data_IF_301107369269
#
_entry.id   IF_301107369269
#
_cell.length_a   1.000
_cell.length_b   1.000
_cell.length_c   1.000
_cell.angle_alpha   90.00
_cell.angle_beta   90.00
_cell.angle_gamma   90.00
#
_symmetry.space_group_name_H-M   'P 1'
#
loop_
_entity.id
_entity.type
_entity.pdbx_description
1 polymer ?
#
# COMPACT_ATOMS: atom_id res chain seq x y z
N UNK A 1 6.43 18.87 -15.33
CA UNK A 1 5.52 18.07 -15.12
C UNK A 1 5.56 16.25 -14.94
N UNK A 2 4.67 15.78 -13.55
CA UNK A 2 4.81 14.29 -13.06
C UNK A 2 3.64 13.56 -13.97
N UNK A 3 4.37 12.45 -14.40
CA UNK A 3 3.08 11.48 -14.85
C UNK A 3 2.75 10.71 -13.75
N UNK A 4 1.45 10.13 -13.45
CA UNK A 4 0.91 9.01 -12.82
C UNK A 4 1.68 7.37 -13.77
N UNK A 5 1.93 6.51 -13.15
CA UNK A 5 2.36 5.34 -13.87
C UNK A 5 1.37 4.31 -14.08
N UNK A 6 0.52 4.36 -13.16
CA UNK A 6 -0.56 3.51 -13.71
C UNK A 6 -2.08 4.45 -14.37
N UNK A 7 -2.26 5.57 -14.17
CA UNK A 7 -3.08 6.07 -15.07
C UNK A 7 -2.53 7.27 -15.87
N UNK A 8 -3.13 8.22 -16.80
CA UNK A 8 -2.88 8.74 -17.70
C UNK A 8 -2.84 10.80 -17.03
N UNK A 9 -2.87 10.53 -16.05
CA UNK A 9 -3.06 12.21 -15.03
C UNK A 9 -1.33 12.48 -14.91
N UNK A 10 -1.56 13.79 -15.38
CA UNK A 10 -0.34 14.63 -15.69
C UNK A 10 -0.40 15.96 -13.95
N UNK A 11 0.60 15.83 -13.26
CA UNK A 11 0.44 17.32 -12.06
C UNK A 11 1.53 17.96 -12.47
N UNK A 12 1.58 19.10 -11.94
CA UNK A 12 3.06 20.23 -11.62
C UNK A 12 4.07 20.19 -10.65
N UNK A 13 3.64 18.96 -9.47
CA UNK A 13 4.97 18.52 -8.45
C UNK A 13 4.83 16.88 -7.97
N UNK A 14 5.81 16.85 -7.56
CA UNK A 14 6.27 15.97 -7.20
C UNK A 14 5.10 15.02 -5.76
N UNK A 15 5.29 16.21 -4.82
CA UNK A 15 4.27 16.03 -3.57
C UNK A 15 2.66 16.19 -4.09
N UNK A 16 2.04 16.66 -5.39
CA UNK A 16 0.89 16.38 -6.41
C UNK A 16 0.53 14.85 -6.78
N UNK A 17 1.56 14.33 -7.30
CA UNK A 17 1.84 12.91 -7.57
C UNK A 17 1.37 12.50 -6.58
N UNK A 18 2.83 12.11 -5.24
CA UNK A 18 1.94 11.46 -3.87
C UNK A 18 0.82 12.03 -3.43
N UNK A 19 -0.05 13.14 -3.36
CA UNK A 19 -0.84 12.84 -3.34
C UNK A 19 -2.07 12.30 -3.60
N UNK A 20 -2.22 12.09 -5.07
CA UNK A 20 -2.65 11.53 -6.02
C UNK A 20 -2.86 10.06 -6.04
N UNK A 21 -1.35 9.34 -5.43
CA UNK A 21 -1.27 7.97 -5.15
C UNK A 21 -1.81 8.20 -3.89
N UNK A 22 -2.25 8.24 -3.17
CA UNK A 22 -2.91 8.23 -1.63
C UNK A 22 -4.14 8.45 -1.78
N UNK A 23 -4.81 9.30 -2.78
CA UNK A 23 -6.32 9.77 -2.71
C UNK A 23 -6.99 9.07 -3.66
N UNK A 24 -6.24 8.51 -5.46
CA UNK A 24 -7.25 8.05 -6.78
C UNK A 24 -6.36 6.46 -6.63
N UNK A 25 -5.48 5.80 -6.11
CA UNK A 25 -5.04 4.91 -6.22
C UNK A 25 -5.10 4.01 -4.96
N UNK A 26 -6.42 3.72 -4.57
CA UNK A 26 -6.89 2.98 -3.02
C UNK A 26 -6.27 1.46 -3.14
N UNK A 27 -5.64 0.95 -4.03
CA UNK A 27 -5.20 -0.11 -3.96
C UNK A 27 -3.33 -0.20 -3.69
N UNK A 28 -3.01 0.74 -3.55
CA UNK A 28 -1.30 0.67 -2.80
C UNK A 28 -0.91 0.46 -1.73
N UNK A 29 -0.08 0.00 -1.37
CA UNK A 29 -0.03 -0.32 -0.25
C UNK A 29 -0.85 -1.95 0.45
N UNK A 30 -1.59 -2.34 -0.47
CA UNK A 30 -2.34 -3.70 -0.60
C UNK A 30 -2.35 -4.47 -1.14
N UNK A 31 -3.02 -4.08 -2.75
CA UNK A 31 -2.42 -5.41 -3.97
C UNK A 31 -1.54 -4.98 -4.33
N UNK A 32 -1.45 -3.69 -4.81
CA UNK A 32 -0.41 -3.02 -5.76
C UNK A 32 0.77 -2.51 -4.82
N UNK A 33 1.84 -2.48 -5.41
CA UNK A 33 3.09 -1.69 -4.61
C UNK A 33 2.87 -0.10 -5.18
N UNK A 34 3.34 0.98 -4.23
CA UNK A 34 3.78 2.16 -4.68
C UNK A 34 4.79 2.57 -5.63
N UNK A 35 4.77 2.73 -6.71
CA UNK A 35 5.54 2.68 -7.30
C UNK A 35 6.58 4.32 -6.99
N UNK A 36 7.90 4.37 -7.32
CA UNK A 36 8.80 5.66 -7.65
C UNK A 36 8.13 6.58 -8.03
N UNK A 37 7.72 8.04 -8.00
CA UNK A 37 7.49 8.99 -8.68
C UNK A 37 8.26 9.83 -9.72
N UNK A 38 9.89 8.83 -9.75
CA UNK A 38 10.49 9.34 -10.66
C UNK A 38 10.14 8.41 -11.62
N UNK A 39 9.41 8.67 -13.11
CA UNK A 39 9.31 7.92 -14.06
C UNK A 39 10.66 6.84 -14.64
N UNK A 40 12.16 7.39 -14.78
CA UNK A 40 12.98 6.69 -14.98
C UNK A 40 13.32 5.37 -13.59
N UNK A 41 12.97 5.53 -12.92
CA UNK A 41 13.01 4.82 -11.94
C UNK A 41 12.27 3.76 -11.84
N UNK A 42 12.87 2.09 -11.55
CA UNK A 42 11.90 0.75 -11.56
C UNK A 42 11.37 0.62 -10.17
N UNK A 43 11.85 1.48 -9.22
CA UNK A 43 11.88 0.97 -7.71
C UNK A 43 10.31 1.39 -7.42
N UNK A 44 10.12 -0.29 -6.87
CA UNK A 44 8.38 -0.22 -5.91
C UNK A 44 8.67 -0.67 -4.54
N UNK A 45 7.43 -0.12 -4.24
CA UNK A 45 7.33 -0.28 -2.30
C UNK A 45 6.18 -0.70 -2.22
N UNK A 46 6.24 -1.56 -0.46
CA UNK A 46 4.98 -1.98 -0.06
C UNK A 46 4.35 -1.45 0.72
N UNK A 47 5.35 -0.14 1.07
CA UNK A 47 4.85 0.80 2.26
C UNK A 47 5.20 2.23 1.96
N UNK A 48 4.32 2.55 2.35
CA UNK A 48 4.43 4.47 2.01
C UNK A 48 5.73 4.79 2.52
N UNK A 49 6.09 4.39 3.98
CA UNK A 49 7.15 4.87 4.79
C UNK A 49 8.72 4.54 3.87
N UNK A 50 8.55 3.26 2.96
CA UNK A 50 9.57 2.80 1.85
C UNK A 50 9.69 3.65 1.10
N UNK A 51 8.50 3.95 0.45
CA UNK A 51 8.74 4.66 -0.50
C UNK A 51 9.56 6.65 -0.17
N UNK A 52 9.17 6.61 0.97
CA UNK A 52 9.48 8.00 1.42
C UNK A 52 10.92 8.07 1.77
N UNK A 53 11.69 6.70 2.53
CA UNK A 53 12.86 6.67 2.22
C UNK A 53 14.09 6.66 1.39
N UNK A 54 13.08 5.92 0.40
CA UNK A 54 13.91 5.66 -1.02
C UNK A 54 13.67 7.21 -1.45
N UNK A 55 12.92 8.09 -1.53
CA UNK A 55 12.47 9.17 -2.49
C UNK A 55 13.93 10.40 -1.37
N UNK A 56 13.91 10.15 -0.33
CA UNK A 56 15.55 11.34 0.46
C UNK A 56 16.37 10.09 -0.02
N UNK A 57 16.77 8.58 -0.08
CA UNK A 57 18.26 8.68 -0.22
C UNK A 57 18.74 8.25 -1.32
N UNK A 58 17.42 8.40 -2.36
CA UNK A 58 18.42 8.01 -3.79
C UNK A 58 18.02 9.39 -4.74
N UNK A 59 17.13 10.37 -4.36
CA UNK A 59 16.30 11.06 -5.00
C UNK A 59 16.59 12.81 -4.55
N UNK A 60 17.13 12.81 -2.99
CA UNK A 60 17.48 13.68 -2.46
C UNK A 60 18.30 14.78 -3.24
N UNK A 61 19.47 14.46 -4.07
CA UNK A 61 20.76 14.77 -4.60
C UNK A 61 19.96 15.46 -6.26
N UNK A 62 19.23 14.53 -6.79
CA UNK A 62 18.65 15.56 -7.77
C UNK A 62 18.54 16.43 -8.05
N UNK A 63 17.62 17.74 -6.40
CA UNK A 63 17.27 18.94 -6.49
C UNK A 63 18.27 19.81 -6.85
N UNK A 64 19.79 19.86 -7.06
CA UNK A 64 20.68 20.37 -6.80
C UNK A 64 21.88 19.91 -7.33
N UNK A 65 21.75 20.76 -8.52
CA UNK A 65 22.70 21.19 -9.62
C UNK A 65 23.87 20.41 -10.54
N UNK A 66 23.28 20.74 -11.64
CA UNK A 66 24.63 20.26 -12.59
C UNK A 66 26.01 21.04 -11.99
N UNK A 67 27.26 20.30 -11.56
CA UNK A 67 28.47 21.24 -11.86
C UNK A 67 29.41 19.88 -11.71
N UNK A 68 30.32 19.19 -12.53
CA UNK A 68 31.44 18.97 -12.65
C UNK A 68 32.55 17.99 -11.95
N UNK A 69 32.66 16.86 -11.99
CA UNK A 69 33.89 16.60 -11.72
C UNK A 69 34.42 14.84 -12.01
N UNK A 70 34.47 14.65 -13.96
CA UNK A 70 34.04 13.01 -14.29
C UNK A 70 35.85 12.36 -14.16
N UNK A 71 35.48 11.65 -13.23
CA UNK A 71 36.16 10.22 -13.06
C UNK A 71 35.18 9.04 -13.19
N UNK A 72 35.63 7.93 -14.05
CA UNK A 72 34.46 7.39 -14.75
C UNK A 72 35.21 6.10 -14.22
N UNK A 73 34.55 4.98 -13.77
CA UNK A 73 34.59 3.56 -13.82
C UNK A 73 34.39 2.41 -14.94
N UNK A 74 35.19 1.47 -15.03
CA UNK A 74 35.51 0.49 -16.26
C UNK A 74 35.70 -0.68 -15.03
N UNK A 75 34.75 -1.44 -15.45
CA UNK A 75 34.04 -3.24 -15.33
C UNK A 75 35.92 -3.61 -15.62
N UNK A 76 36.03 -4.59 -15.06
CA UNK A 76 37.17 -5.63 -15.21
C UNK A 76 36.84 -6.90 -15.77
N UNK A 77 35.59 -7.26 -15.67
CA UNK A 77 35.12 -8.41 -15.70
C UNK A 77 34.11 -8.20 -17.54
N UNK A 78 33.95 -7.04 -18.12
CA UNK A 78 33.49 -7.02 -19.37
C UNK A 78 33.60 -5.92 -19.89
N UNK A 79 33.25 -5.74 -21.16
CA UNK A 79 33.05 -4.36 -22.11
C UNK A 79 32.93 -3.18 -21.68
N UNK A 80 31.93 -3.11 -20.14
CA UNK A 80 30.88 -1.86 -19.80
C UNK A 80 32.23 -1.07 -18.88
N UNK A 81 32.59 0.06 -20.20
CA UNK A 81 33.20 0.97 -19.43
C UNK A 81 32.39 2.37 -18.98
N UNK A 82 33.06 3.30 -18.78
CA UNK A 82 32.74 5.01 -18.53
C UNK A 82 31.13 5.05 -17.78
N UNK A 83 31.33 4.27 -16.43
CA UNK A 83 30.27 4.27 -15.23
C UNK A 83 30.63 5.87 -14.51
N UNK A 84 29.58 6.61 -14.60
CA UNK A 84 29.82 7.91 -14.27
C UNK A 84 30.02 7.73 -12.66
N UNK A 85 29.56 6.84 -11.75
CA UNK A 85 29.68 7.06 -10.33
C UNK A 85 29.97 5.48 -9.22
N UNK A 86 30.65 5.64 -8.52
CA UNK A 86 31.22 4.31 -7.81
C UNK A 86 30.13 3.51 -7.33
N UNK A 87 28.62 4.07 -6.83
CA UNK A 87 27.61 3.45 -6.84
C UNK A 87 26.67 2.77 -8.23
N UNK A 88 27.04 3.76 -9.14
CA UNK A 88 26.58 2.63 -10.55
C UNK A 88 27.63 1.31 -10.80
N UNK A 89 29.22 1.69 -10.76
CA UNK A 89 29.89 0.03 -10.68
C UNK A 89 30.17 -0.82 -10.01
N UNK A 90 29.29 -0.71 -8.65
CA UNK A 90 28.98 -1.62 -7.76
C UNK A 90 27.44 -1.81 -7.80
N UNK A 91 26.34 -1.47 -8.05
CA UNK A 91 25.33 -2.02 -9.38
C UNK A 91 25.77 -2.86 -10.19
N UNK A 92 26.14 -2.11 -11.17
CA UNK A 92 26.63 -3.07 -12.50
C UNK A 92 27.98 -4.31 -12.04
N UNK A 93 28.73 -4.56 -10.72
CA UNK A 93 28.94 -5.28 -10.00
C UNK A 93 27.85 -6.72 -9.68
N UNK A 94 26.66 -5.99 -9.14
CA UNK A 94 26.00 -6.77 -8.82
C UNK A 94 25.17 -7.40 -9.39
N UNK A 95 25.25 -7.43 -10.86
CA UNK A 95 24.67 -8.03 -11.89
C UNK A 95 25.68 -9.24 -12.22
N UNK A 96 26.99 -9.46 -12.20
CA UNK A 96 27.55 -10.48 -12.42
C UNK A 96 27.68 -11.38 -11.24
N UNK A 97 27.62 -10.94 -10.32
CA UNK A 97 27.22 -11.78 -8.54
C UNK A 97 25.74 -12.21 -8.87
N UNK A 98 24.52 -11.90 -9.50
CA UNK A 98 23.34 -12.40 -9.52
C UNK A 98 23.29 -13.33 -10.46
N UNK A 99 24.54 -13.65 -11.69
CA UNK A 99 24.58 -14.41 -12.54
C UNK A 99 25.24 -15.50 -12.27
N UNK A 100 25.65 -15.79 -11.12
CA UNK A 100 26.86 -16.04 -10.44
C UNK A 100 28.46 -16.45 -10.90
N UNK A 101 28.79 -15.45 -11.23
CA UNK A 101 29.61 -15.29 -11.89
C UNK A 101 31.19 -15.12 -10.74
N UNK A 102 32.06 -15.23 -11.03
CA UNK A 102 32.89 -15.02 -9.51
C UNK A 102 34.03 -13.89 -9.81
N UNK A 103 33.35 -12.92 -9.08
CA UNK A 103 34.30 -11.43 -9.03
C UNK A 103 35.39 -11.78 -8.47
N UNK A 104 36.55 -10.99 -8.56
CA UNK A 104 37.83 -10.47 -7.75
C UNK A 104 37.80 -9.23 -7.27
N UNK A 105 37.73 -8.80 -5.70
CA UNK A 105 37.89 -7.85 -5.10
C UNK A 105 38.78 -6.59 -6.05
N UNK A 106 38.56 -5.58 -6.47
CA UNK A 106 38.65 -4.58 -7.02
C UNK A 106 39.60 -3.23 -6.20
N UNK A 107 39.73 -3.63 -4.95
CA UNK A 107 40.93 -2.57 -4.29
C UNK A 107 42.33 -3.47 -4.45
N UNK A 108 43.04 -2.63 -4.57
CA UNK A 108 44.71 -3.16 -4.38
C UNK A 108 44.73 -3.33 -3.30
N UNK A 109 46.34 -3.98 -4.02
CA UNK A 109 46.54 -5.82 -2.27
C UNK A 109 45.46 -6.23 -1.87
N UNK A 110 44.37 -6.50 -2.65
CA UNK A 110 43.42 -7.57 -1.78
C UNK A 110 43.21 -8.50 -2.99
N UNK A 111 43.17 -9.98 -2.43
CA UNK A 111 43.04 -10.90 -3.52
C UNK A 111 42.15 -12.15 -3.18
N UNK A 112 40.82 -11.41 -2.37
CA UNK A 112 39.67 -11.58 -2.17
C UNK A 112 38.77 -12.44 -3.64
N UNK A 113 38.10 -13.16 -3.68
CA UNK A 113 37.09 -14.04 -5.02
C UNK A 113 35.84 -14.11 -4.34
N UNK A 114 35.01 -13.97 -4.93
CA UNK A 114 33.63 -14.40 -4.44
C UNK A 114 32.53 -14.63 -5.49
N UNK A 115 31.73 -15.55 -5.98
CA UNK A 115 30.24 -15.44 -6.61
C UNK A 115 29.12 -15.26 -5.69
N UNK A 116 29.08 -14.78 -4.66
CA UNK A 116 28.07 -14.45 -3.87
C UNK A 116 27.98 -13.46 -3.05
N UNK A 117 26.71 -12.26 -3.48
CA UNK A 117 26.35 -11.64 -3.45
C UNK A 117 26.70 -10.70 -1.91
N UNK A 118 25.79 -11.60 -0.66
CA UNK A 118 26.26 -11.10 0.19
C UNK A 118 27.43 -11.21 0.87
N UNK A 119 28.52 -11.88 0.65
CA UNK A 119 29.86 -12.23 1.19
C UNK A 119 30.59 -11.30 0.31
N UNK A 120 30.80 -10.63 -0.65
CA UNK A 120 31.11 -9.23 -1.43
C UNK A 120 30.88 -8.33 -0.82
N UNK A 121 29.73 -7.92 -0.59
CA UNK A 121 28.93 -6.43 0.14
C UNK A 121 29.71 -6.53 1.66
N UNK A 122 29.29 -8.02 2.11
CA UNK A 122 30.07 -8.01 3.83
C UNK A 122 31.67 -7.57 3.81
N UNK A 123 32.21 -8.32 2.79
CA UNK A 123 33.84 -8.03 2.53
C UNK A 123 34.34 -6.65 2.49
N UNK A 124 33.84 -5.74 1.31
CA UNK A 124 33.74 -4.67 1.05
C UNK A 124 33.62 -3.72 2.52
N UNK A 125 32.55 -3.57 3.22
CA UNK A 125 32.03 -2.96 3.91
C UNK A 125 33.08 -3.24 4.99
N UNK A 126 33.51 -4.64 5.79
CA UNK A 126 34.75 -4.85 6.39
C UNK A 126 35.88 -4.75 6.38
N UNK A 127 36.30 -4.52 5.23
CA UNK A 127 37.97 -4.50 4.65
C UNK A 127 38.47 -2.94 3.92
N UNK A 128 37.40 -2.47 3.41
CA UNK A 128 37.71 -1.33 2.33
C UNK A 128 36.52 -0.17 2.74
N UNK A 129 36.57 0.05 4.28
CA UNK A 129 35.70 1.44 4.72
C UNK A 129 36.27 1.74 5.75
N UNK A 130 36.16 3.14 5.84
CA UNK A 130 36.28 4.12 4.24
C UNK A 130 37.31 3.95 3.05
N UNK A 131 37.57 4.10 2.27
CA UNK A 131 38.16 3.85 1.22
C UNK A 131 37.99 4.96 0.10
N UNK A 132 38.86 5.32 -0.78
CA UNK A 132 38.96 6.57 -1.76
C UNK A 132 39.37 6.11 -3.18
N UNK A 133 39.40 7.21 -4.30
CA UNK A 133 39.01 6.32 -5.73
C UNK A 133 40.64 6.12 -5.70
N UNK A 134 41.61 6.09 -5.02
CA UNK A 134 42.79 5.62 -5.43
C UNK A 134 43.41 4.57 -4.80
N UNK A 135 42.27 3.96 -3.83
CA UNK A 135 42.31 2.47 -3.29
C UNK A 135 41.94 1.59 -4.39
N UNK A 136 41.54 2.16 -5.84
CA UNK A 136 40.96 0.94 -6.26
C UNK A 136 42.05 0.30 -7.15
N UNK A 137 41.87 -0.88 -7.97
CA UNK A 137 43.07 -1.30 -8.91
C UNK A 137 42.57 -0.37 -10.31
N UNK A 138 44.39 0.35 -10.43
CA UNK A 138 44.26 0.82 -11.76
C UNK A 138 43.60 0.62 -13.21
N UNK A 139 42.61 -0.64 -12.96
CA UNK A 139 42.10 -0.54 -14.33
C UNK A 139 40.74 -0.30 -14.37
N UNK A 140 40.80 -0.10 -12.84
CA UNK A 140 39.02 0.04 -12.63
C UNK A 140 38.30 1.45 -12.53
N UNK A 141 39.47 2.61 -12.14
CA UNK A 141 38.96 4.01 -12.43
C UNK A 141 40.16 4.70 -13.18
N UNK A 142 39.31 5.26 -14.32
CA UNK A 142 40.03 6.67 -14.82
C UNK A 142 40.04 7.97 -14.81
N UNK A 143 41.19 8.54 -14.18
CA UNK A 143 40.98 10.31 -14.09
C UNK A 143 42.25 10.50 -15.12
N UNK A 144 41.84 11.52 -15.52
CA UNK A 144 42.28 13.02 -15.98
C UNK A 144 43.44 14.02 -15.68
N UNK A 145 44.18 13.66 -15.38
CA UNK A 145 44.82 14.98 -14.77
C UNK A 145 45.16 15.97 -15.07
N UNK A 146 45.33 16.84 -13.66
CA UNK A 146 45.84 18.32 -13.90
C UNK A 146 45.30 18.84 -12.52
N UNK A 147 47.08 19.53 -12.39
CA UNK A 147 47.85 19.76 -11.56
C UNK A 147 47.32 20.40 -10.31
N UNK A 148 47.56 20.48 -8.94
CA UNK A 148 47.72 20.73 -7.80
C UNK A 148 48.28 21.92 -7.58
N UNK A 149 48.29 22.91 -6.17
CA UNK A 149 47.74 22.48 -5.16
C UNK A 149 47.52 23.69 -4.10
N UNK A 150 46.66 23.66 -3.26
CA UNK A 150 46.97 24.14 -1.72
C UNK A 150 45.42 24.81 -1.18
N UNK A 151 45.20 24.12 -0.08
CA UNK A 151 44.03 24.87 1.28
C UNK A 151 43.50 24.12 2.10
N UNK A 152 44.30 23.73 3.55
CA UNK A 152 44.01 22.54 4.33
C UNK A 152 42.64 23.29 5.50
N UNK A 153 42.57 22.73 6.18
CA UNK A 153 40.78 22.23 6.92
C UNK A 153 39.91 22.87 7.90
N UNK A 154 38.35 23.09 7.91
CA UNK A 154 37.92 23.78 8.91
C UNK A 154 36.27 22.68 9.06
N UNK A 155 36.87 22.68 10.22
CA UNK A 155 35.69 21.60 11.40
C UNK A 155 33.89 22.19 11.11
N UNK A 156 33.64 20.99 11.34
CA UNK A 156 32.37 20.58 12.00
C UNK A 156 30.60 21.44 11.36
N UNK A 157 29.95 20.63 11.38
CA UNK A 157 28.40 20.86 11.82
C UNK A 157 27.60 19.82 11.74
N UNK A 158 26.66 19.24 12.28
CA UNK A 158 25.97 18.60 12.19
C UNK A 158 24.45 19.35 12.12
N UNK A 159 23.67 18.96 11.20
CA UNK A 159 21.75 19.69 10.72
C UNK A 159 21.38 18.03 10.51
N UNK A 160 20.44 17.80 11.44
CA UNK A 160 18.69 18.27 11.42
C UNK A 160 18.03 18.02 10.52
N UNK A 161 16.66 16.83 10.94
CA UNK A 161 15.81 17.14 10.84
C UNK A 161 14.92 17.91 9.95
N UNK A 162 14.50 17.03 8.92
CA UNK A 162 13.60 18.13 8.11
C UNK A 162 12.61 16.98 7.89
N UNK A 163 11.39 17.44 9.89
CA UNK A 163 10.05 16.43 9.11
C UNK A 163 9.06 17.74 8.56
N UNK A 164 9.24 17.77 7.13
CA UNK A 164 8.81 18.62 6.58
C UNK A 164 7.03 18.59 6.62
N UNK A 165 6.91 19.67 7.11
CA UNK A 165 5.31 20.19 7.42
C UNK A 165 4.25 20.14 5.90
N UNK A 166 3.15 19.31 6.20
CA UNK A 166 2.11 19.49 4.76
C UNK A 166 1.29 20.78 4.76
N UNK A 167 1.91 21.44 3.70
CA UNK A 167 1.30 22.44 3.29
C UNK A 167 0.26 21.97 1.82
N UNK A 168 -0.69 22.61 2.05
CA UNK A 168 -1.87 22.75 0.82
C UNK A 168 -1.86 23.64 0.10
N UNK A 169 -1.65 23.38 -1.23
CA UNK A 169 -1.88 23.92 -2.38
C UNK A 169 -2.89 23.29 -3.32
N UNK A 170 -4.00 24.12 -3.59
CA UNK A 170 -5.02 23.16 -4.28
C UNK A 170 -5.21 23.50 -5.87
N UNK A 171 -4.95 21.87 -6.55
CA UNK A 171 -5.64 21.86 -8.46
C UNK A 171 -6.50 21.48 -8.37
N UNK A 172 -7.32 21.79 -9.64
CA UNK A 172 -8.10 21.47 -10.01
C UNK A 172 -8.29 21.40 -11.55
N UNK A 173 -8.76 20.64 -11.73
CA UNK A 173 -8.77 19.68 -13.51
C UNK A 173 -8.33 18.51 -13.99
N UNK A 174 -9.59 17.89 -14.42
CA UNK A 174 -10.10 17.80 -15.32
C UNK A 174 -10.20 16.65 -16.04
N UNK A 175 -11.19 15.72 -16.07
CA UNK A 175 -11.57 14.80 -16.57
C UNK A 175 -11.32 13.12 -17.01
N UNK A 176 -11.90 12.61 -16.84
CA UNK A 176 -11.56 11.11 -17.01
C UNK A 176 -11.83 9.81 -16.44
N UNK A 177 -13.11 9.33 -16.23
CA UNK A 177 -13.98 8.31 -15.37
C UNK A 177 -14.27 8.64 -13.63
N UNK A 178 -16.04 9.29 -13.92
CA UNK A 178 -16.95 9.32 -13.04
C UNK A 178 -15.86 9.57 -11.40
N UNK A 179 -15.13 10.68 -11.10
CA UNK A 179 -14.76 11.53 -10.69
C UNK A 179 -15.20 11.94 -9.57
N UNK A 180 -15.62 10.97 -8.50
CA UNK A 180 -15.84 11.15 -7.00
C UNK A 180 -15.61 12.63 -6.47
N UNK A 181 -16.67 13.61 -6.49
CA UNK A 181 -15.53 14.58 -5.82
C UNK A 181 -14.92 14.27 -4.42
N UNK A 182 -13.99 15.69 -4.35
CA UNK A 182 -13.14 15.63 -3.50
C UNK A 182 -13.57 15.34 -1.83
N UNK A 183 -14.68 16.02 -1.53
CA UNK A 183 -15.38 15.64 -0.62
C UNK A 183 -15.80 14.26 -0.23
N UNK A 184 -16.19 13.31 -1.20
CA UNK A 184 -16.51 12.36 -1.38
C UNK A 184 -15.81 11.33 -0.92
N UNK A 185 -14.42 11.52 -1.95
CA UNK A 185 -13.14 10.64 -1.72
C UNK A 185 -12.51 10.82 -0.14
N UNK A 186 -13.05 12.06 0.27
CA UNK A 186 -11.71 12.30 1.94
C UNK A 186 -13.13 11.00 2.80
N UNK A 187 -13.99 11.66 2.53
CA UNK A 187 -15.30 10.87 3.27
C UNK A 187 -15.28 9.24 3.41
N UNK A 188 -15.65 8.81 2.29
CA UNK A 188 -15.17 7.40 2.08
C UNK A 188 -13.91 6.49 2.40
N UNK A 189 -12.48 7.72 2.19
CA UNK A 189 -11.58 6.66 3.03
C UNK A 189 -11.16 7.06 4.53
N UNK A 190 -12.07 7.80 5.31
CA UNK A 190 -11.80 8.18 6.19
C UNK A 190 -13.08 6.74 6.98
N UNK A 191 -14.36 6.17 6.53
CA UNK A 191 -15.13 5.58 6.67
C UNK A 191 -14.63 3.98 5.87
N UNK A 192 -13.59 3.99 5.50
CA UNK A 192 -12.77 2.95 5.12
C UNK A 192 -11.91 2.76 6.06
N UNK A 193 -11.15 3.94 6.98
CA UNK A 193 -10.48 3.84 8.02
C UNK A 193 -11.05 3.11 9.42
N UNK A 194 -12.34 3.83 9.30
CA UNK A 194 -13.38 3.24 10.65
C UNK A 194 -13.83 1.99 10.12
N UNK A 195 -14.01 1.56 9.59
CA UNK A 195 -14.11 0.20 9.03
C UNK A 195 -13.33 -0.71 9.22
N UNK A 196 -11.89 -0.45 9.15
CA UNK A 196 -11.01 -1.22 8.75
C UNK A 196 -10.47 -1.37 10.88
N UNK A 197 -10.62 -0.35 11.71
CA UNK A 197 -10.73 -0.29 13.10
C UNK A 197 -11.98 -1.01 13.83
N UNK A 198 -13.06 -1.27 12.90
CA UNK A 198 -13.96 -2.37 13.70
C UNK A 198 -13.70 -3.40 13.42
N UNK A 199 -13.45 -4.18 11.92
CA UNK A 199 -13.42 -5.61 11.71
C UNK A 199 -12.25 -5.83 11.71
N UNK A 200 -11.05 -5.30 11.42
CA UNK A 200 -9.96 -6.17 11.27
C UNK A 200 -9.31 -5.57 13.04
N UNK A 201 -8.98 -4.10 13.68
CA UNK A 201 -8.52 -4.09 14.78
C UNK A 201 -9.45 -4.82 16.08
N UNK A 202 -10.68 -4.65 16.11
CA UNK A 202 -11.92 -5.15 16.65
C UNK A 202 -12.17 -4.61 17.57
N UNK A 203 -12.09 -2.54 17.59
CA UNK A 203 -12.85 -1.70 18.38
C UNK A 203 -13.89 -1.66 18.84
N UNK A 204 -14.76 -1.61 19.84
CA UNK A 204 -16.24 -1.71 19.43
C UNK A 204 -16.99 -0.60 19.26
N UNK A 205 -17.58 -0.58 18.43
CA UNK A 205 -18.57 0.69 17.66
C UNK A 205 -18.65 1.47 19.01
N UNK A 206 -19.06 1.22 20.10
CA UNK A 206 -19.18 2.71 21.67
C UNK A 206 -17.51 3.25 21.79
N UNK A 207 -16.99 2.44 21.61
CA UNK A 207 -15.13 3.02 22.21
C UNK A 207 -14.73 4.00 20.61
N UNK A 208 -15.18 3.63 19.40
CA UNK A 208 -15.10 4.58 18.08
C UNK A 208 -16.23 5.50 18.31
N UNK A 209 -17.30 5.43 18.83
CA UNK A 209 -17.88 6.69 19.00
C UNK A 209 -17.64 7.41 19.55
N UNK A 210 -17.01 7.32 21.30
CA UNK A 210 -16.63 7.84 21.90
C UNK A 210 -15.26 8.65 21.25
N UNK A 211 -14.90 7.98 20.84
CA UNK A 211 -13.17 8.34 19.92
C UNK A 211 -13.84 9.57 18.78
N UNK A 212 -15.20 9.51 18.24
CA UNK A 212 -15.24 10.78 17.63
C UNK A 212 -15.58 11.64 18.04
N UNK A 213 -16.61 11.72 18.79
CA UNK A 213 -16.91 12.92 19.58
C UNK A 213 -15.78 13.23 20.17
N UNK A 214 -14.73 12.90 20.92
CA UNK A 214 -13.95 13.38 21.27
C UNK A 214 -12.92 14.67 19.76
N UNK A 215 -12.61 13.65 19.24
CA UNK A 215 -12.03 13.54 17.55
C UNK A 215 -12.76 15.16 17.23
N UNK A 216 -13.99 15.32 17.11
CA UNK A 216 -14.87 16.38 16.40
C UNK A 216 -14.81 17.77 17.20
N UNK A 217 -15.02 17.22 18.43
CA UNK A 217 -14.66 18.62 19.69
C UNK A 217 -13.39 19.13 19.80
N UNK A 218 -12.00 18.46 19.21
CA UNK A 218 -11.01 18.91 18.91
C UNK A 218 -11.12 19.49 17.76
N UNK A 219 -11.23 19.35 16.46
CA UNK A 219 -11.23 19.51 15.30
C UNK A 219 -11.93 20.66 15.23
N UNK A 220 -13.20 20.63 16.23
CA UNK A 220 -14.60 22.23 15.83
C UNK A 220 -14.10 23.14 17.01
N UNK A 221 -14.64 22.87 18.28
CA UNK A 221 -14.71 23.91 18.93
C UNK A 221 -13.56 24.52 20.08
N UNK A 222 -12.45 23.04 19.68
CA UNK A 222 -11.48 23.73 20.56
C UNK A 222 -10.23 24.02 19.76
N UNK A 223 -10.31 24.09 18.70
CA UNK A 223 -9.40 24.80 17.69
C UNK A 223 -9.84 26.27 16.83
N UNK A 224 -11.50 26.16 16.78
CA UNK A 224 -11.62 27.46 16.23
C UNK A 224 -11.22 28.76 17.22
N UNK A 225 -10.70 29.00 18.50
CA UNK A 225 -10.75 30.40 18.70
C UNK A 225 -8.80 30.31 18.15
N UNK A 226 -8.16 29.37 18.12
CA UNK A 226 -6.55 29.12 17.54
C UNK A 226 -6.95 29.61 16.06
N UNK A 227 -7.33 29.05 15.22
CA UNK A 227 -7.33 29.74 14.11
C UNK A 227 -8.42 30.91 13.99
N UNK A 228 -8.78 31.41 14.45
CA UNK A 228 -9.46 32.97 14.11
C UNK A 228 -8.36 33.75 14.63
N UNK A 229 -7.33 33.21 16.08
CA UNK A 229 -6.35 34.31 15.92
C UNK A 229 -5.29 33.89 14.84
N UNK A 230 -4.91 32.73 14.45
CA UNK A 230 -4.12 32.65 13.25
C UNK A 230 -4.63 33.73 11.98
N UNK A 231 -5.89 33.62 11.86
CA UNK A 231 -6.22 34.64 10.87
C UNK A 231 -6.10 36.07 11.00
N UNK A 232 -6.27 36.45 12.28
CA UNK A 232 -6.45 37.64 12.31
C UNK A 232 -4.10 37.90 12.78
N UNK A 233 -3.79 37.64 13.09
CA UNK A 233 -2.17 37.72 13.07
C UNK A 233 -1.67 37.71 11.35
N UNK A 234 -2.34 37.03 10.95
CA UNK A 234 -1.89 37.09 9.25
C UNK A 234 -2.73 38.09 8.63
N UNK A 235 -3.35 39.02 8.88
CA UNK A 235 -4.10 39.94 8.03
C UNK A 235 -4.05 41.07 8.67
N UNK A 236 -3.33 41.13 9.70
CA UNK A 236 -2.67 42.21 10.28
C UNK A 236 -1.10 42.60 9.56
N UNK A 237 -0.75 41.41 9.66
CA UNK A 237 0.73 41.17 8.86
C UNK A 237 0.70 41.52 7.53
N UNK A 238 -0.22 41.56 7.10
CA UNK A 238 -0.18 42.32 5.97
C UNK A 238 -1.40 43.74 5.30
N UNK A 239 -1.46 44.02 6.75
CA UNK A 239 -1.91 45.58 7.19
C UNK A 239 -3.66 45.86 6.73
N UNK A 240 -4.11 44.12 7.11
CA UNK A 240 -5.78 44.26 6.39
C UNK A 240 -6.00 44.95 7.85
N UNK A 241 -7.09 45.65 7.60
CA UNK A 241 -8.32 45.87 8.72
C UNK A 241 -9.45 44.74 8.51
N UNK A 242 -9.65 43.81 9.33
CA UNK A 242 -10.69 42.92 8.90
C UNK A 242 -11.37 42.87 10.38
N UNK A 243 -13.06 42.82 10.11
CA UNK A 243 -13.55 43.01 11.52
C UNK A 243 -13.34 41.11 12.24
N UNK A 244 -13.52 41.66 13.84
CA UNK A 244 -13.70 40.15 14.17
C UNK A 244 -14.56 38.50 13.78
N UNK A 245 -15.77 39.83 13.49
CA UNK A 245 -17.25 39.13 13.05
C UNK A 245 -16.59 37.85 11.96
N UNK A 246 -16.27 38.68 11.03
CA UNK A 246 -15.96 38.27 9.00
C UNK A 246 -14.70 37.27 9.35
N UNK A 247 -13.68 37.97 10.39
CA UNK A 247 -12.25 36.48 10.31
C UNK A 247 -13.49 35.07 11.52
N UNK A 248 -14.60 35.73 12.05
CA UNK A 248 -14.82 34.23 13.06
C UNK A 248 -15.87 33.28 12.21
N UNK A 249 -16.41 34.12 11.07
CA UNK A 249 -17.56 33.73 10.15
C UNK A 249 -16.56 32.75 8.95
N UNK A 250 -15.06 33.42 8.77
CA UNK A 250 -14.56 32.04 7.93
C UNK A 250 -13.80 31.35 8.45
N UNK A 251 -13.12 31.59 9.65
CA UNK A 251 -12.95 30.50 10.38
C UNK A 251 -14.14 29.16 10.62
N UNK A 252 -15.18 29.58 10.44
CA UNK A 252 -16.36 28.44 11.14
C UNK A 252 -16.93 28.11 9.85
N UNK A 253 -16.65 28.95 8.25
CA UNK A 253 -16.81 28.58 7.19
C UNK A 253 -15.91 26.94 6.20
N UNK A 254 -14.59 27.47 7.08
CA UNK A 254 -13.99 26.45 6.98
C UNK A 254 -13.97 24.76 7.94
N UNK A 255 -13.92 25.17 8.98
CA UNK A 255 -14.53 23.78 9.58
C UNK A 255 -15.78 23.18 9.18
N UNK A 256 -17.23 23.78 8.97
CA UNK A 256 -17.99 23.04 8.47
C UNK A 256 -18.21 22.60 7.13
N UNK A 257 -17.53 23.52 6.15
CA UNK A 257 -17.12 22.98 5.23
C UNK A 257 -16.15 21.75 4.94
N UNK A 258 -15.22 21.29 6.10
CA UNK A 258 -14.56 20.05 6.24
C UNK A 258 -15.20 18.75 6.09
N UNK A 259 -15.37 17.89 4.94
CA UNK A 259 -16.22 16.39 4.86
C UNK A 259 -16.10 15.67 5.98
N UNK A 260 -14.89 15.35 6.51
CA UNK A 260 -14.42 15.05 7.96
C UNK A 260 -15.21 15.00 8.99
N UNK A 261 -15.20 16.41 9.29
CA UNK A 261 -16.08 16.78 10.42
C UNK A 261 -17.83 17.05 10.39
N UNK A 262 -17.90 17.48 9.26
CA UNK A 262 -19.68 16.76 8.18
C UNK A 262 -19.88 15.57 8.50
N UNK A 263 -18.80 14.52 8.25
CA UNK A 263 -19.36 13.06 8.61
C UNK A 263 -19.85 12.58 9.89
N UNK A 264 -18.62 13.60 11.12
CA UNK A 264 -18.76 13.31 12.28
C UNK A 264 -19.49 13.82 13.14
N UNK A 265 -20.17 15.19 12.75
CA UNK A 265 -20.76 15.68 13.61
C UNK A 265 -22.51 15.50 13.69
N UNK A 266 -23.25 15.83 14.68
CA UNK A 266 -24.39 15.16 15.29
C UNK A 266 -25.18 15.06 13.83
N UNK A 267 -25.76 13.88 13.33
CA UNK A 267 -26.57 13.68 12.56
C UNK A 267 -25.42 13.19 11.76
N UNK A 268 -24.09 13.10 11.05
CA UNK A 268 -23.30 12.77 10.12
C UNK A 268 -23.83 11.53 9.65
N UNK A 269 -23.48 11.58 8.72
CA UNK A 269 -23.22 10.27 8.23
C UNK A 269 -22.23 8.90 8.40
N UNK A 270 -20.97 9.53 9.27
CA UNK A 270 -20.20 8.29 10.41
C UNK A 270 -20.25 8.41 11.50
N UNK A 271 -21.45 9.27 12.07
CA UNK A 271 -21.07 9.66 13.74
C UNK A 271 -21.56 8.97 15.03
N UNK A 272 -22.00 7.45 14.43
CA UNK A 272 -22.62 6.74 15.18
C UNK A 272 -22.79 5.69 14.59
N UNK A 273 -22.47 4.27 15.51
CA UNK A 273 -22.43 2.92 14.97
C UNK A 273 -23.34 2.46 14.01
N UNK A 274 -24.44 2.74 14.16
CA UNK A 274 -25.79 2.45 13.30
C UNK A 274 -25.47 3.50 12.21
N UNK A 275 -25.28 4.41 11.88
CA UNK A 275 -25.11 5.41 10.42
C UNK A 275 -23.97 4.83 9.69
N UNK A 276 -22.27 4.36 10.56
CA UNK A 276 -21.12 3.73 9.72
C UNK A 276 -21.59 3.04 9.16
N UNK A 277 -22.72 1.11 10.30
CA UNK A 277 -23.06 0.22 9.48
C UNK A 277 -23.77 0.78 8.14
N UNK A 278 -24.65 1.34 7.96
CA UNK A 278 -25.61 2.13 6.61
C UNK A 278 -24.60 2.74 5.85
N UNK A 279 -23.76 3.89 6.23
CA UNK A 279 -22.66 4.19 5.19
C UNK A 279 -22.16 2.30 4.20
N UNK A 280 -21.55 2.00 5.39
CA UNK A 280 -20.68 1.11 4.87
C UNK A 280 -21.40 -0.05 3.66
N UNK A 281 -22.76 -0.56 4.11
CA UNK A 281 -23.49 -1.08 2.94
C UNK A 281 -23.52 -0.75 1.68
N UNK A 282 -23.92 0.93 2.11
CA UNK A 282 -24.24 1.81 0.50
C UNK A 282 -23.05 2.36 -0.20
N UNK A 283 -21.48 1.77 0.50
CA UNK A 283 -20.44 2.91 -0.59
C UNK A 283 -19.31 1.71 -0.76
N UNK A 284 -19.19 0.19 -0.16
CA UNK A 284 -18.33 -0.41 -0.16
C UNK A 284 -19.03 -1.91 -0.56
N UNK A 285 -20.35 -1.97 -1.50
CA UNK A 285 -21.13 -2.87 -1.94
C UNK A 285 -21.18 -4.37 -1.00
N UNK A 286 -21.37 -4.29 -0.01
CA UNK A 286 -21.23 -5.03 1.01
C UNK A 286 -22.47 -6.73 0.71
N UNK A 287 -22.00 -7.84 0.36
CA UNK A 287 -23.21 -8.93 0.22
C UNK A 287 -23.11 -9.30 1.69
N UNK A 288 -24.64 -9.36 1.95
CA UNK A 288 -25.03 -9.31 3.07
C UNK A 288 -25.31 -11.22 3.56
N UNK A 289 -25.02 -11.62 4.43
CA UNK A 289 -25.83 -12.87 4.72
C UNK A 289 -27.15 -13.15 4.31
N UNK A 290 -27.67 -14.20 4.08
CA UNK A 290 -29.01 -14.46 3.46
C UNK A 290 -29.37 -15.81 4.66
N UNK A 291 -30.47 -15.93 5.10
CA UNK A 291 -31.08 -16.80 5.53
C UNK A 291 -31.69 -17.67 5.30
N UNK A 292 -31.32 -19.32 5.13
CA UNK A 292 -32.29 -19.68 4.49
C UNK A 292 -33.09 -20.99 5.15
N UNK A 293 -33.85 -21.55 5.46
CA UNK A 293 -34.73 -21.68 6.45
C UNK A 293 -34.41 -23.39 5.72
N UNK A 294 -33.97 -24.42 6.79
CA UNK A 294 -33.98 -25.39 6.09
C UNK A 294 -35.49 -26.60 7.07
N UNK A 295 -35.78 -25.79 7.81
CA UNK A 295 -37.12 -26.76 8.39
C UNK A 295 -37.84 -25.38 9.23
N UNK A 296 -38.78 -24.62 8.95
CA UNK A 296 -40.06 -23.81 9.46
C UNK A 296 -40.47 -24.33 10.89
N UNK A 297 -41.19 -25.88 10.68
CA UNK A 297 -41.57 -26.19 11.61
C UNK A 297 -40.40 -26.64 13.22
N UNK A 298 -39.44 -26.82 12.63
CA UNK A 298 -38.13 -27.05 13.90
C UNK A 298 -37.28 -25.77 14.13
N UNK A 299 -37.80 -24.67 13.31
CA UNK A 299 -37.06 -23.36 13.18
C UNK A 299 -35.54 -23.50 13.24
N UNK A 300 -35.24 -24.27 11.97
CA UNK A 300 -33.84 -24.54 11.85
C UNK A 300 -33.44 -24.10 10.61
N UNK A 301 -32.33 -23.12 10.41
CA UNK A 301 -31.93 -22.01 9.62
C UNK A 301 -30.26 -22.07 9.54
N UNK A 302 -29.93 -21.68 8.29
CA UNK A 302 -28.23 -21.48 8.28
C UNK A 302 -28.45 -20.40 7.42
N UNK A 303 -27.44 -19.64 7.97
CA UNK A 303 -26.84 -18.28 7.01
C UNK A 303 -25.87 -18.57 5.94
N UNK A 304 -26.14 -17.52 4.78
CA UNK A 304 -24.70 -17.71 3.93
C UNK A 304 -24.16 -16.36 2.77
N UNK A 305 -23.47 -16.15 2.46
CA UNK A 305 -23.39 -15.55 2.16
C UNK A 305 -23.50 -15.58 0.42
N UNK A 306 -24.41 -14.86 -0.21
CA UNK A 306 -24.37 -15.25 -1.70
C UNK A 306 -23.26 -15.52 -2.94
N UNK A 307 -22.51 -16.62 -3.11
CA UNK A 307 -21.47 -16.25 -3.89
C UNK A 307 -21.47 -15.85 -5.19
N UNK A 308 -22.82 -15.86 -5.50
CA UNK A 308 -22.67 -15.44 -7.35
C UNK A 308 -22.66 -13.66 -6.90
N UNK A 309 -23.42 -13.77 -6.42
CA UNK A 309 -23.58 -11.94 -5.57
C UNK A 309 -22.17 -11.65 -5.85
N UNK A 310 -21.11 -11.84 -4.68
CA UNK A 310 -20.13 -11.50 -4.46
C UNK A 310 -19.14 -11.58 -5.53
N UNK A 311 -19.10 -12.99 -6.11
CA UNK A 311 -18.37 -12.92 -7.79
C UNK A 311 -18.71 -11.89 -8.69
N UNK A 312 -19.94 -11.50 -8.37
CA UNK A 312 -20.60 -10.57 -9.50
C UNK A 312 -19.66 -8.93 -9.26
N UNK A 313 -20.00 -8.67 -7.70
CA UNK A 313 -19.32 -7.51 -7.04
C UNK A 313 -17.36 -7.62 -7.09
N UNK A 314 -17.22 -8.65 -6.99
CA UNK A 314 -15.76 -9.00 -7.19
C UNK A 314 -14.96 -8.75 -8.21
N UNK A 315 -16.08 -9.09 -9.67
CA UNK A 315 -15.32 -8.79 -11.04
C UNK A 315 -16.03 -7.67 -11.72
N UNK A 316 -16.27 -7.02 -11.02
CA UNK A 316 -16.66 -5.26 -11.48
C UNK A 316 -15.75 -4.51 -11.34
N UNK A 317 -14.50 -5.30 -10.75
CA UNK A 317 -12.96 -4.12 -10.76
C UNK A 317 -12.52 -4.76 -11.83
N UNK A 318 -12.14 -4.23 -12.47
CA UNK A 318 -11.51 -3.80 -13.74
C UNK A 318 -9.81 -4.82 -13.18
N UNK A 319 -8.94 -4.28 -12.06
CA UNK A 319 -7.54 -4.88 -11.25
C UNK A 319 -7.87 -6.45 -10.82
N UNK A 320 -9.65 -7.11 -10.48
CA UNK A 320 -9.22 -8.22 -10.48
C UNK A 320 -9.60 -9.10 -12.05
N UNK A 321 -10.24 -8.50 -12.88
CA UNK A 321 -10.58 -9.15 -13.65
C UNK A 321 -9.58 -9.49 -14.50
N UNK A 322 -8.71 -8.45 -15.00
CA UNK A 322 -6.78 -8.51 -15.71
C UNK A 322 -6.21 -9.60 -15.16
N UNK A 323 -6.00 -9.27 -13.46
CA UNK A 323 -5.72 -10.14 -13.11
C UNK A 323 -6.20 -12.01 -13.48
N UNK A 324 -7.08 -12.00 -13.40
CA UNK A 324 -7.90 -13.46 -13.83
C UNK A 324 -7.49 -13.91 -14.89
N UNK A 325 -7.43 -12.55 -15.90
CA UNK A 325 -7.33 -13.03 -17.85
C UNK A 325 -5.58 -12.91 -17.80
N UNK A 326 -5.16 -12.24 -17.56
CA UNK A 326 -3.51 -12.59 -17.47
C UNK A 326 -2.85 -14.28 -16.76
N UNK A 327 -3.56 -14.54 -15.82
CA UNK A 327 -3.34 -15.37 -14.60
C UNK A 327 -3.60 -17.03 -16.41
N UNK A 328 -4.96 -16.55 -16.42
CA UNK A 328 -5.52 -17.36 -17.31
C UNK A 328 -4.40 -17.89 -18.33
N UNK A 329 -4.01 -16.48 -19.39
CA UNK A 329 -3.21 -16.36 -20.15
C UNK A 329 -1.43 -17.08 -20.07
N UNK A 330 -1.48 -16.86 -19.25
CA UNK A 330 -0.16 -16.96 -18.81
C UNK A 330 -0.35 -18.59 -18.87
N UNK A 331 -1.38 -19.47 -18.04
CA UNK A 331 -1.42 -20.75 -17.96
C UNK A 331 -1.76 -21.82 -19.44
N UNK A 332 -2.06 -20.78 -20.03
CA UNK A 332 -2.16 -21.69 -21.32
C UNK A 332 -0.68 -21.55 -22.50
N UNK A 333 0.12 -20.65 -22.49
CA UNK A 333 1.09 -20.40 -22.61
C UNK A 333 2.20 -21.68 -22.43
N UNK A 334 2.70 -21.69 -21.08
CA UNK A 334 3.28 -22.74 -20.35
C UNK A 334 2.61 -23.79 -20.55
N UNK A 335 0.64 -24.50 -20.91
CA UNK A 335 0.81 -25.36 -20.99
C UNK A 335 1.76 -26.21 -23.03
N UNK A 336 1.62 -24.65 -23.62
CA UNK A 336 2.52 -25.12 -24.72
C UNK A 336 3.77 -25.17 -24.98
N UNK A 337 4.68 -24.97 -24.00
CA UNK A 337 5.86 -24.61 -24.19
C UNK A 337 6.67 -25.56 -22.93
N UNK A 338 6.31 -26.79 -23.01
CA UNK A 338 6.89 -28.12 -22.30
C UNK A 338 8.13 -28.45 -22.19
N UNK A 339 9.09 -27.15 -22.32
CA UNK A 339 10.53 -27.83 -21.71
C UNK A 339 11.19 -27.78 -20.14
N UNK A 340 10.34 -26.51 -19.62
CA UNK A 340 10.66 -26.74 -17.99
C UNK A 340 9.48 -26.99 -17.23
N UNK A 341 8.96 -28.26 -16.64
CA UNK A 341 7.71 -28.26 -15.90
C UNK A 341 7.84 -27.90 -14.35
N UNK A 342 8.01 -26.53 -14.45
CA UNK A 342 7.66 -26.19 -12.77
C UNK A 342 6.26 -25.89 -12.55
N UNK A 343 6.04 -26.69 -11.38
CA UNK A 343 4.75 -26.82 -11.21
C UNK A 343 4.87 -25.63 -10.17
N UNK A 344 3.50 -24.48 -10.57
CA UNK A 344 3.12 -23.44 -10.10
C UNK A 344 1.42 -23.08 -8.97
N UNK A 345 0.65 -24.19 -9.98
CA UNK A 345 -0.41 -24.26 -9.22
C UNK A 345 -1.44 -25.77 -9.43
N UNK A 346 -2.57 -25.90 -8.64
CA UNK A 346 -2.85 -27.18 -8.72
C UNK A 346 -3.94 -27.72 -10.23
N UNK A 347 -3.81 -26.69 -11.01
CA UNK A 347 -4.25 -26.53 -12.53
C UNK A 347 -3.00 -27.38 -13.54
N UNK A 348 -2.15 -26.94 -12.85
CA UNK A 348 -0.88 -28.10 -13.18
C UNK A 348 -0.23 -29.65 -13.44
N UNK A 349 -1.55 -29.88 -12.18
CA UNK A 349 -1.63 -31.32 -11.98
C UNK A 349 -2.60 -32.41 -13.15
N UNK A 350 -2.05 -33.47 -13.38
CA UNK A 350 -2.17 -34.01 -14.61
C UNK A 350 -4.31 -34.59 -14.22
N UNK A 351 -5.11 -34.85 -13.30
CA UNK A 351 -6.24 -34.52 -13.40
C UNK A 351 -6.48 -33.91 -13.52
N UNK A 352 -6.16 -32.62 -13.65
CA UNK A 352 -6.50 -31.27 -13.67
C UNK A 352 -6.80 -30.86 -15.49
N UNK A 353 -5.20 -31.38 -16.09
CA UNK A 353 -5.15 -31.36 -17.48
C UNK A 353 -6.22 -32.67 -18.00
N UNK A 354 -6.18 -33.46 -17.88
CA UNK A 354 -7.02 -34.56 -18.22
C UNK A 354 -8.93 -34.30 -18.40
N UNK A 355 -8.97 -33.20 -17.64
CA UNK A 355 -10.35 -33.26 -17.22
C UNK A 355 -10.77 -31.73 -18.32
N UNK A 356 -11.70 -32.71 -19.26
CA UNK A 356 -11.97 -31.79 -20.62
C UNK A 356 -12.84 -30.52 -20.38
N UNK A 357 -13.26 -30.22 -18.95
CA UNK A 357 -14.68 -29.28 -18.67
C UNK A 357 -13.25 -28.12 -18.25
N UNK A 358 -12.36 -28.35 -17.62
CA UNK A 358 -11.60 -27.64 -16.47
C UNK A 358 -10.14 -27.72 -17.43
N UNK A 359 -9.33 -28.00 -18.30
CA UNK A 359 -8.53 -27.75 -19.33
C UNK A 359 -8.79 -27.20 -20.56
N UNK A 360 -9.98 -26.90 -20.95
CA UNK A 360 -10.35 -26.35 -22.05
C UNK A 360 -9.81 -25.01 -22.20
N UNK A 361 -9.71 -24.64 -23.40
CA UNK A 361 -9.37 -22.99 -24.08
C UNK A 361 -10.28 -21.87 -23.20
N UNK A 362 -11.50 -22.30 -22.77
CA UNK A 362 -12.92 -21.15 -22.95
C UNK A 362 -12.03 -20.72 -21.05
N UNK A 363 -12.02 -19.68 -20.89
CA UNK A 363 -11.88 -19.34 -19.25
C UNK A 363 -12.85 -19.52 -18.44
N UNK A 364 -12.36 -20.56 -17.33
CA UNK A 364 -13.38 -21.38 -16.47
C UNK A 364 -13.34 -20.22 -14.77
N UNK A 365 -14.51 -20.19 -14.16
CA UNK A 365 -14.20 -18.96 -13.12
C UNK A 365 -14.49 -20.58 -12.01
N UNK A 366 -13.02 -20.54 -11.01
CA UNK A 366 -12.54 -21.71 -10.60
C UNK A 366 -12.96 -21.37 -8.67
N UNK A 367 -13.51 -22.13 -8.16
CA UNK A 367 -13.33 -22.14 -6.66
C UNK A 367 -12.83 -23.09 -6.01
N UNK A 368 -12.26 -23.26 -5.29
CA UNK A 368 -11.46 -24.13 -3.97
C UNK A 368 -12.36 -23.63 -2.69
N UNK A 369 -13.41 -24.62 -2.06
CA UNK A 369 -13.84 -24.68 -1.33
C UNK A 369 -12.70 -25.28 0.12
N UNK A 370 -13.55 -24.79 1.01
CA UNK A 370 -12.86 -25.44 2.52
C UNK A 370 -14.12 -25.45 3.83
N UNK A 371 -12.96 -26.86 4.30
CA UNK A 371 -14.51 -26.66 5.07
C UNK A 371 -13.97 -26.71 6.45
N UNK A 372 -14.08 -25.90 7.40
CA UNK A 372 -13.63 -26.35 8.81
C UNK A 372 -14.46 -26.43 9.87
N UNK A 373 -14.49 -27.16 11.59
CA UNK A 373 -15.43 -27.17 12.25
C UNK A 373 -15.10 -26.76 13.32
N UNK A 374 -15.56 -25.34 14.07
CA UNK A 374 -15.40 -24.87 15.39
C UNK A 374 -16.15 -25.46 16.29
N UNK A 375 -15.40 -25.59 17.37
CA UNK A 375 -16.06 -25.51 18.78
C UNK A 375 -16.26 -24.08 19.58
N UNK A 376 -17.09 -23.73 19.71
CA UNK A 376 -17.23 -22.11 20.75
C UNK A 376 -16.35 -22.45 21.84
N UNK A 377 -15.10 -21.72 22.12
CA UNK A 377 -15.08 -22.29 23.71
C UNK A 377 -15.78 -21.25 24.17
N UNK A 378 -16.30 -21.69 25.40
CA UNK A 378 -17.17 -21.57 26.66
C UNK A 378 -18.74 -20.54 26.07
N UNK A 379 -19.48 -21.52 25.63
CA UNK A 379 -20.78 -21.39 25.18
C UNK A 379 -21.24 -21.39 27.01
N UNK A 380 -21.86 -20.98 27.28
CA UNK A 380 -22.45 -20.46 29.09
C UNK A 380 -23.52 -22.08 28.93
N UNK A 381 -23.39 -22.68 30.14
CA UNK A 381 -24.40 -23.15 30.50
C UNK A 381 -24.22 -24.97 29.87
N UNK A 382 -25.67 -25.86 29.94
CA UNK A 382 -26.35 -27.42 29.34
C UNK A 382 -25.76 -27.55 28.10
N UNK A 383 -25.53 -26.81 27.18
CA UNK A 383 -25.01 -26.97 25.83
C UNK A 383 -23.81 -26.53 25.25
N UNK A 384 -22.37 -26.92 26.36
CA UNK A 384 -21.56 -27.16 26.15
C UNK A 384 -21.05 -28.15 25.70
N UNK A 385 -20.68 -27.75 24.41
CA UNK A 385 -20.17 -29.80 23.46
C UNK A 385 -21.04 -30.27 22.58
N UNK A 386 -22.34 -29.41 22.43
CA UNK A 386 -23.40 -30.19 22.03
C UNK A 386 -23.46 -29.75 20.40
N UNK A 387 -23.03 -28.71 20.09
CA UNK A 387 -23.11 -28.11 18.73
C UNK A 387 -21.56 -27.47 18.42
N UNK A 388 -21.46 -27.61 17.12
CA UNK A 388 -20.09 -27.64 15.89
C UNK A 388 -20.60 -26.19 15.30
N UNK A 389 -19.71 -25.74 14.86
CA UNK A 389 -19.69 -24.32 14.40
C UNK A 389 -19.73 -24.67 12.93
N UNK A 390 -19.90 -25.42 11.71
CA UNK A 390 -19.15 -25.52 11.07
C UNK A 390 -19.18 -24.58 9.36
N UNK A 391 -17.88 -23.96 9.18
CA UNK A 391 -17.74 -22.79 8.20
C UNK A 391 -17.29 -23.37 7.03
N UNK A 392 -18.01 -22.69 5.71
CA UNK A 392 -17.43 -23.35 4.66
C UNK A 392 -16.93 -21.93 4.16
N UNK A 393 -15.74 -22.31 3.30
CA UNK A 393 -14.83 -20.41 3.19
C UNK A 393 -14.16 -21.27 1.17
N UNK A 394 -13.59 -20.18 1.18
CA UNK A 394 -13.71 -20.53 -0.77
C UNK A 394 -12.66 -19.34 -1.27
N UNK A 395 -11.97 -19.38 -1.86
CA UNK A 395 -10.66 -18.75 -2.52
C UNK A 395 -11.27 -19.26 -3.87
N UNK A 396 -11.17 -17.52 -4.79
CA UNK A 396 -11.12 -17.11 -6.14
C UNK A 396 -9.38 -18.39 -6.68
N UNK A 397 -9.72 -19.41 -7.36
CA UNK A 397 -8.31 -20.03 -8.05
C UNK A 397 -7.83 -19.54 -9.04
N UNK A 398 -8.72 -19.18 -10.04
CA UNK A 398 -7.88 -17.70 -10.78
C UNK A 398 -7.11 -17.21 -10.47
N UNK A 399 -7.41 -16.74 -9.47
CA UNK A 399 -5.98 -15.51 -8.69
C UNK A 399 -4.33 -16.19 -8.70
N UNK A 400 -3.65 -15.25 -9.06
CA UNK A 400 -2.42 -15.99 -8.95
C UNK A 400 -1.69 -15.96 -7.32
N UNK A 401 -0.89 -16.83 -7.19
CA UNK A 401 -0.35 -17.06 -6.07
C UNK A 401 0.05 -15.41 -5.05
N UNK A 402 -0.34 -15.42 -3.83
CA UNK A 402 -0.30 -14.09 -3.17
C UNK A 402 -1.35 -12.99 -3.69
N UNK A 403 -2.54 -13.49 -4.49
CA UNK A 403 -3.73 -12.29 -4.74
C UNK A 403 -4.56 -12.74 -3.41
N UNK A 404 -5.00 -14.27 -3.09
CA UNK A 404 -5.26 -14.35 -1.79
C UNK A 404 -5.89 -13.76 -0.55
N UNK A 405 -6.90 -13.76 0.15
CA UNK A 405 -6.63 -12.92 1.51
C UNK A 405 -6.19 -14.11 2.40
N UNK A 406 -5.61 -13.49 3.51
CA UNK A 406 -5.21 -14.18 4.63
C UNK A 406 -6.24 -14.30 5.58
N UNK A 407 -6.40 -15.69 6.06
CA UNK A 407 -6.99 -16.40 7.13
C UNK A 407 -6.24 -15.66 8.15
N UNK A 408 -6.33 -14.61 9.30
CA UNK A 408 -5.42 -14.48 10.12
C UNK A 408 -5.86 -15.12 11.35
N UNK A 409 -5.78 -15.44 12.14
CA UNK A 409 -6.32 -16.27 13.79
C UNK A 409 -7.14 -15.20 14.54
N UNK A 410 -7.14 -14.04 14.23
CA UNK A 410 -7.70 -13.05 14.89
C UNK A 410 -9.26 -13.17 14.11
N UNK A 411 -9.29 -13.51 12.81
CA UNK A 411 -10.39 -13.53 11.86
C UNK A 411 -11.34 -14.59 12.53
N UNK A 412 -10.88 -15.95 12.95
CA UNK A 412 -11.18 -17.21 13.66
C UNK A 412 -12.45 -16.61 15.15
N UNK A 413 -11.72 -15.55 15.75
CA UNK A 413 -12.18 -15.16 16.90
C UNK A 413 -13.45 -14.26 16.56
N UNK A 414 -12.70 -13.82 15.61
CA UNK A 414 -14.49 -12.49 15.35
C UNK A 414 -15.77 -13.45 14.90
N UNK A 415 -15.44 -14.26 13.88
CA UNK A 415 -16.58 -15.45 13.72
C UNK A 415 -17.24 -15.64 15.01
N UNK A 416 -16.60 -15.91 16.28
CA UNK A 416 -17.18 -16.17 17.45
C UNK A 416 -17.88 -14.89 18.39
N UNK A 417 -17.76 -13.85 17.67
CA UNK A 417 -17.91 -12.86 18.93
C UNK A 417 -18.72 -11.17 18.41
N UNK A 418 -18.66 -11.41 17.60
CA UNK A 418 -19.36 -9.86 16.56
C UNK A 418 -20.28 -9.38 15.43
N UNK A 419 -20.48 -10.85 14.96
CA UNK A 419 -21.29 -10.57 13.46
C UNK A 419 -22.44 -11.79 13.56
N UNK A 420 -22.81 -12.07 14.53
CA UNK A 420 -24.11 -12.99 14.83
C UNK A 420 -25.31 -12.20 15.46
N UNK A 421 -25.98 -11.78 14.19
CA UNK A 421 -27.25 -10.58 14.90
C UNK A 421 -27.48 -11.17 16.44
N UNK A 422 -27.78 -10.72 17.50
CA UNK A 422 -28.14 -11.03 18.66
C UNK A 422 -29.55 -11.83 18.52
N UNK A 423 -30.03 -13.04 18.16
CA UNK A 423 -31.03 -13.67 18.48
C UNK A 423 -31.47 -13.76 19.64
N UNK A 424 -32.24 -12.18 19.97
CA UNK A 424 -33.30 -12.36 21.11
C UNK A 424 -33.25 -13.96 21.53
N UNK A 425 -32.90 -13.77 22.47
CA UNK A 425 -33.23 -15.27 23.62
C UNK A 425 -34.77 -15.09 24.24
N UNK A 426 -35.77 -15.98 23.14
CA UNK A 426 -37.30 -15.29 23.73
C UNK A 426 -36.60 -16.57 25.03
N UNK A 427 -36.44 -16.02 26.39
CA UNK A 427 -37.05 -17.25 27.26
C UNK A 427 -38.28 -18.50 27.05
N UNK A 428 -37.73 -19.67 27.45
CA UNK A 428 -39.15 -20.55 27.73
C UNK A 428 -40.05 -19.60 28.40
#
# INVERSE_FOLDING_TARGET
MWKCKECDIFVTGRHELLKHFRLQHRNYGRSQRYPCAYLSCPCTFKTWNALHIHLSRVHANQSSQEQLESSTFSCHLCTCSNLPTEKEYFAHISTHLKSNETVSCMFVGCSYKTNIYGTFNTHKNRKHTPHTFKDFKPSVVRTTESQEPYGNPGEGTSCQDDTAVEANTSCSSGDGDVTKSLPRVIEEHFAACLLKLEHIAHVSGKTIDGFLEELHHLLSSATLPLSVNILEEVLQKHSLTTDKSVITEIATALFTSNPMLKSIEKGGSLSTTYLRKQYYKESFNIVEPVEYILNAKERRSFQYVPVLKFLQNLFDRRDVVDKVVDNHRAQQTNRVMMEQKTYRSFQDGEYFLQNSFLSDTDLRILLTLYIDDFEVCNPLGTSRTKHKLCAVYWILSNLPPGSHSSLSEEKRKSTTASTIPQVKQWKH
#
